data_IF_032309525729
#
_entry.id   IF_032309525729
#
_cell.length_a   1.000
_cell.length_b   1.000
_cell.length_c   1.000
_cell.angle_alpha   90.00
_cell.angle_beta   90.00
_cell.angle_gamma   90.00
#
_symmetry.space_group_name_H-M   'P 1'
#
loop_
_entity.id
_entity.type
_entity.pdbx_description
1 polymer ?
#
# COMPACT_ATOMS: atom_id res chain seq x y z
N UNK A 1 51.66 -77.42 -12.28
CA UNK A 1 50.77 -76.09 -11.99
C UNK A 1 50.82 -75.72 -10.83
N UNK A 2 51.04 -74.81 -9.93
CA UNK A 2 51.02 -74.90 -8.49
C UNK A 2 49.86 -74.27 -8.33
N UNK A 3 48.76 -74.87 -7.73
CA UNK A 3 47.70 -74.90 -7.33
C UNK A 3 47.34 -73.99 -5.85
N UNK A 4 48.41 -72.84 -5.53
CA UNK A 4 48.52 -71.89 -4.50
C UNK A 4 48.51 -70.69 -5.35
N UNK A 5 49.30 -70.79 -6.89
CA UNK A 5 48.99 -69.59 -7.82
C UNK A 5 47.74 -69.33 -8.58
N UNK A 6 46.74 -70.69 -8.75
CA UNK A 6 45.24 -70.25 -8.98
C UNK A 6 44.51 -69.98 -8.25
N UNK A 7 44.83 -70.22 -7.09
CA UNK A 7 43.92 -69.63 -6.07
C UNK A 7 44.03 -67.86 -5.24
N UNK A 8 45.63 -67.69 -5.61
CA UNK A 8 45.98 -66.23 -4.98
C UNK A 8 45.32 -65.11 -6.67
N UNK A 9 45.33 -65.25 -7.68
CA UNK A 9 44.94 -65.50 -9.06
C UNK A 9 43.09 -64.64 -8.73
N UNK A 10 42.87 -66.31 -8.46
CA UNK A 10 41.63 -65.84 -8.31
C UNK A 10 40.60 -65.11 -7.39
N UNK A 11 41.16 -64.83 -6.10
CA UNK A 11 41.25 -64.27 -5.13
C UNK A 11 41.31 -62.77 -5.39
N UNK A 12 42.35 -62.34 -5.87
CA UNK A 12 42.64 -61.00 -7.11
C UNK A 12 41.78 -60.78 -7.44
N UNK A 13 41.41 -61.74 -8.39
CA UNK A 13 40.06 -61.21 -9.67
C UNK A 13 38.95 -60.92 -8.68
N UNK A 14 38.18 -61.86 -7.85
CA UNK A 14 37.51 -61.20 -6.70
C UNK A 14 37.15 -59.76 -6.45
N UNK A 15 38.67 -59.45 -5.72
CA UNK A 15 39.14 -58.44 -4.92
C UNK A 15 38.53 -57.33 -5.69
N UNK A 16 39.52 -57.00 -7.13
CA UNK A 16 38.82 -56.29 -8.35
C UNK A 16 37.52 -55.90 -8.41
N UNK A 17 36.50 -57.29 -8.48
CA UNK A 17 35.28 -57.09 -8.91
C UNK A 17 34.58 -56.73 -7.90
N UNK A 18 34.67 -56.41 -6.47
CA UNK A 18 34.19 -55.86 -5.56
C UNK A 18 34.64 -54.48 -5.19
N UNK A 19 35.67 -53.88 -5.24
CA UNK A 19 36.40 -52.94 -5.68
C UNK A 19 35.84 -52.22 -6.52
N UNK A 20 35.60 -52.66 -8.32
CA UNK A 20 34.66 -51.81 -9.20
C UNK A 20 33.09 -51.67 -8.87
N UNK A 21 32.15 -52.95 -7.78
CA UNK A 21 31.12 -52.60 -7.44
C UNK A 21 31.01 -51.31 -6.67
N UNK A 22 31.75 -51.21 -5.58
CA UNK A 22 31.81 -50.37 -4.43
C UNK A 22 32.12 -48.83 -5.25
N UNK A 23 32.87 -48.98 -6.06
CA UNK A 23 32.90 -47.43 -6.70
C UNK A 23 32.05 -46.94 -7.44
N UNK A 24 31.17 -48.47 -8.62
CA UNK A 24 30.29 -48.29 -8.94
C UNK A 24 28.80 -47.49 -8.19
N UNK A 25 28.45 -48.22 -7.09
CA UNK A 25 27.88 -47.54 -6.00
C UNK A 25 27.90 -46.37 -5.39
N UNK A 26 29.04 -45.65 -5.40
CA UNK A 26 29.50 -44.76 -4.75
C UNK A 26 29.20 -43.33 -5.55
N UNK A 27 30.00 -43.84 -7.29
CA UNK A 27 29.01 -42.98 -8.28
C UNK A 27 27.95 -42.61 -8.77
N UNK A 28 27.15 -43.80 -8.32
CA UNK A 28 25.80 -43.90 -8.86
C UNK A 28 24.87 -43.14 -7.44
N UNK A 29 25.45 -42.70 -6.18
CA UNK A 29 24.93 -42.45 -5.23
C UNK A 29 25.06 -41.05 -5.07
N UNK A 30 26.42 -40.26 -5.40
CA UNK A 30 26.52 -39.33 -5.61
C UNK A 30 26.01 -38.11 -6.97
N UNK A 31 25.55 -39.23 -7.89
CA UNK A 31 24.36 -38.26 -9.11
C UNK A 31 23.64 -38.34 -8.58
N UNK A 32 23.06 -39.40 -7.79
CA UNK A 32 21.41 -38.88 -7.30
C UNK A 32 21.31 -38.07 -6.53
N UNK A 33 22.66 -37.70 -4.94
CA UNK A 33 22.80 -36.95 -4.38
C UNK A 33 22.92 -35.39 -5.28
N UNK A 34 23.23 -35.52 -6.42
CA UNK A 34 23.58 -34.35 -7.57
C UNK A 34 22.28 -33.56 -7.87
N UNK A 35 21.24 -34.82 -8.32
CA UNK A 35 19.82 -34.60 -9.21
C UNK A 35 18.52 -34.17 -7.44
N UNK A 36 18.99 -34.46 -6.52
CA UNK A 36 18.21 -34.18 -5.42
C UNK A 36 18.55 -32.75 -4.92
N UNK A 37 19.69 -32.50 -4.96
CA UNK A 37 19.89 -30.72 -4.36
C UNK A 37 20.08 -29.88 -5.63
N UNK A 38 19.53 -30.10 -7.23
CA UNK A 38 19.00 -29.66 -8.41
C UNK A 38 17.93 -29.53 -8.02
N UNK A 39 16.93 -30.16 -7.69
CA UNK A 39 15.54 -30.33 -7.76
C UNK A 39 14.98 -29.63 -6.31
N UNK A 40 15.85 -29.58 -5.18
CA UNK A 40 15.35 -28.49 -4.00
C UNK A 40 15.68 -27.24 -4.76
N UNK A 41 17.08 -26.91 -5.34
CA UNK A 41 16.78 -25.49 -5.41
C UNK A 41 15.82 -25.22 -6.90
N UNK A 42 15.58 -25.73 -7.33
CA UNK A 42 14.66 -25.33 -8.56
C UNK A 42 13.49 -24.95 -7.64
N UNK A 43 13.26 -25.70 -6.73
CA UNK A 43 11.78 -25.91 -5.71
C UNK A 43 11.44 -24.24 -4.91
N UNK A 44 12.67 -24.38 -4.42
CA UNK A 44 13.08 -22.87 -3.71
C UNK A 44 12.92 -22.07 -4.43
N UNK A 45 13.82 -21.65 -5.77
CA UNK A 45 13.39 -20.59 -6.85
C UNK A 45 11.64 -20.47 -6.99
N UNK A 46 11.07 -21.46 -7.34
CA UNK A 46 9.65 -21.45 -7.99
C UNK A 46 9.31 -20.88 -6.55
N UNK A 47 8.98 -21.58 -5.44
CA UNK A 47 8.56 -20.84 -4.29
C UNK A 47 8.95 -19.02 -3.86
N UNK A 48 10.07 -18.93 -4.25
CA UNK A 48 10.51 -17.90 -4.26
C UNK A 48 9.37 -16.49 -4.89
N UNK A 49 9.61 -16.82 -6.15
CA UNK A 49 9.21 -16.59 -7.36
C UNK A 49 7.49 -16.13 -7.39
N UNK A 50 6.95 -17.12 -6.49
CA UNK A 50 5.36 -17.73 -6.27
C UNK A 50 5.20 -16.35 -5.27
N UNK A 51 5.76 -16.45 -3.96
CA UNK A 51 5.78 -15.26 -2.93
C UNK A 51 5.94 -13.97 -3.47
N UNK A 52 6.80 -13.55 -4.50
CA UNK A 52 6.93 -12.57 -5.27
C UNK A 52 5.73 -11.79 -5.89
N UNK A 53 5.03 -12.92 -6.67
CA UNK A 53 3.96 -11.94 -7.65
C UNK A 53 2.99 -12.19 -6.65
N UNK A 54 2.74 -12.86 -5.34
CA UNK A 54 1.53 -13.13 -4.83
C UNK A 54 2.03 -12.00 -3.47
N UNK A 55 3.02 -10.91 -3.59
CA UNK A 55 2.66 -9.78 -2.90
C UNK A 55 2.54 -8.35 -3.56
N UNK A 56 3.38 -8.72 -4.95
CA UNK A 56 3.01 -7.41 -5.72
C UNK A 56 1.19 -7.56 -5.83
N UNK A 57 0.68 -8.79 -6.38
CA UNK A 57 -0.98 -8.98 -6.63
C UNK A 57 -1.64 -7.98 -5.48
N UNK A 58 -1.13 -8.77 -4.33
CA UNK A 58 -1.99 -7.71 -3.04
C UNK A 58 -1.33 -6.44 -2.96
N UNK A 59 -0.40 -6.50 -2.75
CA UNK A 59 -0.12 -4.63 -2.97
C UNK A 59 -1.10 -3.81 -4.13
N UNK A 60 -1.22 -4.12 -5.40
CA UNK A 60 -2.04 -4.06 -6.31
C UNK A 60 -3.57 -4.01 -5.74
N UNK A 61 -4.35 -4.52 -5.02
CA UNK A 61 -5.10 -4.91 -4.50
C UNK A 61 -5.35 -3.97 -3.46
N UNK A 62 -4.51 -3.54 -2.35
CA UNK A 62 -4.54 -2.84 -1.30
C UNK A 62 -4.84 -1.04 -1.93
N UNK A 63 -3.90 -1.00 -3.27
CA UNK A 63 -3.88 0.16 -3.79
C UNK A 63 -5.27 0.84 -4.27
N UNK A 64 -6.01 -0.69 -5.12
CA UNK A 64 -7.51 -0.23 -5.47
C UNK A 64 -8.50 -0.36 -4.36
N UNK A 65 -8.12 -1.13 -3.57
CA UNK A 65 -9.27 -0.74 -2.38
C UNK A 65 -9.05 0.75 -1.22
N UNK A 66 -7.44 1.00 -1.42
CA UNK A 66 -7.15 2.28 -0.54
C UNK A 66 -7.87 3.62 -1.36
N UNK A 67 -7.39 3.73 -2.91
CA UNK A 67 -8.20 4.29 -4.11
C UNK A 67 -9.84 4.47 -3.94
N UNK A 68 -10.20 3.68 -3.87
CA UNK A 68 -11.78 3.44 -3.79
C UNK A 68 -12.21 4.29 -2.56
N UNK A 69 -11.88 3.80 -1.38
CA UNK A 69 -12.19 4.46 0.39
C UNK A 69 -12.09 5.52 -0.01
N UNK A 70 -10.87 6.52 -0.63
CA UNK A 70 -10.74 7.61 -0.59
C UNK A 70 -12.28 8.32 -1.64
N UNK A 71 -12.30 7.70 -2.98
CA UNK A 71 -13.08 8.53 -3.74
C UNK A 71 -14.62 8.36 -2.60
N UNK A 72 -14.82 7.64 -2.06
CA UNK A 72 -16.32 7.31 -1.84
C UNK A 72 -16.03 8.34 -0.27
N UNK A 73 -14.89 8.54 0.73
CA UNK A 73 -15.15 9.82 1.68
C UNK A 73 -14.98 11.01 0.66
N UNK A 74 -14.07 11.32 -0.06
CA UNK A 74 -14.72 12.85 -1.34
C UNK A 74 -16.02 12.83 -1.17
N UNK A 75 -17.14 11.56 -1.78
CA UNK A 75 -18.13 11.88 -2.14
C UNK A 75 -18.99 12.26 -0.95
N UNK A 76 -18.29 11.53 0.07
CA UNK A 76 -19.40 11.92 1.16
C UNK A 76 -19.31 13.30 2.39
N UNK A 77 -18.35 13.33 1.99
CA UNK A 77 -17.70 15.14 2.45
C UNK A 77 -18.45 16.13 1.71
N UNK A 78 -18.51 15.98 -0.27
CA UNK A 78 -19.37 16.89 -0.52
C UNK A 78 -20.68 16.64 -0.34
N UNK A 79 -21.36 15.77 -0.42
CA UNK A 79 -22.40 15.40 0.13
C UNK A 79 -23.21 16.22 1.96
N UNK A 80 -22.12 16.00 2.48
CA UNK A 80 -22.16 16.78 3.63
C UNK A 80 -22.41 18.37 3.57
N UNK A 81 -21.32 19.00 2.63
CA UNK A 81 -21.37 20.24 2.67
C UNK A 81 -21.61 20.95 1.10
N UNK A 82 -22.53 20.40 0.52
CA UNK A 82 -23.01 20.47 -0.67
C UNK A 82 -23.36 22.23 -0.99
N UNK A 83 -24.29 22.78 0.11
CA UNK A 83 -24.38 23.81 0.10
C UNK A 83 -23.06 24.66 0.08
N UNK A 84 -22.11 24.65 0.58
CA UNK A 84 -21.13 25.15 0.80
C UNK A 84 -20.31 25.10 -0.72
N UNK A 85 -20.18 23.81 -1.03
CA UNK A 85 -20.06 23.14 -2.51
C UNK A 85 -20.28 24.01 -3.43
N UNK A 86 -21.36 24.37 -3.51
CA UNK A 86 -22.13 25.05 -4.21
C UNK A 86 -22.42 26.40 -4.48
N UNK A 87 -22.36 27.23 -3.43
CA UNK A 87 -21.62 28.74 -3.42
C UNK A 87 -20.36 28.78 -3.99
N UNK A 88 -18.93 27.89 -3.53
CA UNK A 88 -17.93 28.03 -3.48
C UNK A 88 -17.57 27.72 -5.16
N UNK A 89 -18.42 26.40 -6.14
CA UNK A 89 -18.65 26.89 -7.27
C UNK A 89 -18.87 27.73 -8.31
N UNK A 90 -20.12 28.56 -7.74
CA UNK A 90 -20.54 29.32 -7.98
C UNK A 90 -19.41 30.46 -8.21
N UNK A 91 -19.22 30.63 -6.81
CA UNK A 91 -18.05 31.98 -6.48
C UNK A 91 -16.89 31.91 -7.73
N UNK A 92 -16.53 30.30 -8.08
CA UNK A 92 -14.96 30.05 -8.42
C UNK A 92 -15.18 29.10 -9.36
N UNK A 93 -15.97 29.27 -10.78
CA UNK A 93 -16.15 28.43 -11.55
C UNK A 93 -14.97 27.34 -12.14
N UNK A 94 -13.87 28.00 -12.03
CA UNK A 94 -12.63 27.31 -12.67
C UNK A 94 -12.54 26.22 -11.82
N UNK A 95 -12.52 26.11 -10.49
CA UNK A 95 -12.56 25.22 -9.50
C UNK A 95 -12.22 23.82 -10.21
N UNK A 96 -11.94 22.26 -9.83
CA UNK A 96 -12.03 21.45 -10.51
C UNK A 96 -12.56 20.35 -8.83
N UNK A 97 -13.27 19.39 -9.31
CA UNK A 97 -13.65 18.48 -8.28
C UNK A 97 -12.23 17.97 -6.98
N UNK A 98 -11.01 17.93 -7.98
CA UNK A 98 -10.28 17.41 -6.75
C UNK A 98 -9.72 19.08 -6.26
N UNK A 99 -9.96 20.23 -7.03
CA UNK A 99 -9.54 20.84 -5.89
C UNK A 99 -10.00 21.53 -4.69
N UNK A 100 -11.52 21.15 -4.78
CA UNK A 100 -12.83 21.38 -3.90
C UNK A 100 -12.72 20.25 -2.79
N UNK A 101 -12.57 19.20 -3.05
CA UNK A 101 -11.80 17.62 -2.22
C UNK A 101 -10.26 18.08 -1.00
N UNK A 102 -9.67 19.28 -2.03
CA UNK A 102 -8.31 19.37 -0.85
C UNK A 102 -8.83 20.58 -0.09
N UNK A 103 -9.88 21.43 -1.17
CA UNK A 103 -9.90 22.45 -0.06
C UNK A 103 -11.01 22.13 1.35
N UNK A 104 -12.08 21.17 0.98
CA UNK A 104 -12.64 20.47 2.01
C UNK A 104 -11.94 19.98 3.07
N UNK A 105 -11.15 19.03 2.31
CA UNK A 105 -9.90 18.16 3.55
C UNK A 105 -9.21 19.31 4.55
N UNK A 106 -8.92 20.20 4.11
CA UNK A 106 -7.87 21.35 4.76
C UNK A 106 -9.09 22.50 5.25
N UNK A 107 -10.51 22.28 5.25
CA UNK A 107 -11.05 23.17 5.52
C UNK A 107 -11.80 22.52 7.03
N UNK A 108 -11.68 21.08 7.02
CA UNK A 108 -12.06 20.35 8.28
C UNK A 108 -10.85 19.91 9.30
N UNK A 109 -9.60 20.80 8.60
CA UNK A 109 -8.49 20.85 9.84
C UNK A 109 -7.31 20.13 9.04
N UNK A 110 -7.58 19.54 8.31
CA UNK A 110 -6.02 18.31 8.13
C UNK A 110 -4.97 19.28 7.72
N UNK A 111 -4.03 19.30 8.37
CA UNK A 111 -2.74 19.68 8.02
C UNK A 111 -2.36 19.31 6.20
N UNK A 112 -1.61 19.81 6.00
CA UNK A 112 -1.14 19.91 4.71
C UNK A 112 -0.69 18.22 4.24
N UNK A 113 0.50 17.71 4.49
CA UNK A 113 1.12 16.71 5.16
C UNK A 113 -0.37 15.44 4.99
N UNK A 114 -1.21 15.53 6.18
CA UNK A 114 -2.19 14.45 5.94
C UNK A 114 -2.96 14.33 4.44
N UNK A 115 -3.57 15.66 4.20
CA UNK A 115 -3.99 15.90 2.65
C UNK A 115 -3.24 15.04 2.25
N UNK A 116 -1.99 15.05 1.83
CA UNK A 116 -1.34 14.45 0.72
C UNK A 116 -0.96 13.02 1.31
N UNK A 117 -1.21 12.72 2.30
CA UNK A 117 -1.00 11.02 2.70
C UNK A 117 -2.54 10.53 2.41
N UNK A 118 -3.66 10.94 2.73
CA UNK A 118 -5.28 10.60 2.15
C UNK A 118 -5.31 10.86 0.67
N UNK A 119 -5.16 12.20 0.16
CA UNK A 119 -4.93 12.33 -1.65
C UNK A 119 -4.14 10.83 -2.49
N UNK A 120 -3.20 10.40 -1.63
CA UNK A 120 -1.76 9.57 -2.22
C UNK A 120 -1.07 9.99 -3.46
N UNK A 121 -0.99 11.68 -2.94
CA UNK A 121 -0.30 12.70 -3.98
C UNK A 121 1.09 12.46 -3.53
N UNK A 122 1.95 12.94 -4.34
CA UNK A 122 3.60 12.93 -4.44
C UNK A 122 3.53 15.33 -3.67
N UNK A 123 4.20 15.30 -2.82
CA UNK A 123 4.86 16.16 -2.22
C UNK A 123 4.36 17.47 -3.46
N UNK A 124 4.87 17.18 -4.33
CA UNK A 124 5.29 17.98 -5.43
C UNK A 124 4.05 18.29 -6.29
N UNK A 125 3.23 17.57 -6.80
CA UNK A 125 2.00 17.84 -7.21
C UNK A 125 1.35 18.55 -6.44
N UNK A 126 0.95 18.43 -5.18
CA UNK A 126 0.05 18.88 -3.99
C UNK A 126 0.41 20.24 -4.05
N UNK A 127 1.90 20.73 -3.99
CA UNK A 127 1.85 22.31 -4.18
C UNK A 127 1.88 22.71 -5.11
N UNK A 128 1.30 22.13 -6.70
CA UNK A 128 1.64 22.64 -7.84
C UNK A 128 -0.25 22.88 -7.83
N UNK A 129 -1.06 21.66 -7.22
CA UNK A 129 -2.18 21.87 -6.96
C UNK A 129 -2.82 23.01 -6.48
N UNK A 130 -2.02 23.52 -5.27
CA UNK A 130 -2.05 24.78 -4.61
C UNK A 130 -2.09 26.10 -5.69
N UNK A 131 -1.01 25.67 -5.92
CA UNK A 131 -0.79 27.13 -7.06
C UNK A 131 -1.84 27.36 -7.95
N UNK A 132 -2.32 25.95 -8.98
CA UNK A 132 -3.54 26.00 -9.55
C UNK A 132 -4.92 26.55 -8.46
N UNK A 133 -5.15 26.41 -7.13
CA UNK A 133 -6.02 26.72 -6.58
C UNK A 133 -6.00 28.01 -6.58
N UNK A 134 -4.68 28.69 -6.03
CA UNK A 134 -4.52 30.67 -5.67
C UNK A 134 -4.67 31.02 -7.26
N UNK A 135 -4.36 30.94 -8.16
CA UNK A 135 -5.01 31.21 -9.46
C UNK A 135 -6.36 30.92 -10.05
N UNK A 136 -6.88 30.01 -9.76
CA UNK A 136 -8.23 29.80 -9.67
C UNK A 136 -9.65 30.89 -9.09
N UNK A 137 -8.58 31.14 -7.69
CA UNK A 137 -9.16 31.60 -6.78
C UNK A 137 -8.60 33.05 -6.37
N UNK A 138 -7.97 33.88 -6.95
CA UNK A 138 -7.16 35.20 -6.77
C UNK A 138 -6.45 34.79 -5.01
N UNK A 139 -7.17 33.67 -4.44
CA UNK A 139 -5.93 33.89 -2.95
C UNK A 139 -4.54 33.59 -2.95
N UNK A 140 -3.77 33.79 -2.44
CA UNK A 140 -2.69 33.41 -2.14
C UNK A 140 -2.28 32.41 -1.94
N UNK A 141 -1.12 31.19 -2.22
CA UNK A 141 -1.39 29.98 -1.90
C UNK A 141 -1.06 29.61 -0.69
N UNK A 142 -0.14 30.90 -0.01
CA UNK A 142 0.20 30.91 1.51
C UNK A 142 -1.10 30.91 2.62
N UNK A 143 -2.31 31.60 2.01
CA UNK A 143 -3.55 31.62 2.57
C UNK A 143 -5.10 30.56 2.37
N UNK A 144 -4.27 29.75 1.52
CA UNK A 144 -5.46 28.83 1.15
C UNK A 144 -5.87 27.81 2.40
N UNK A 145 -5.18 27.42 3.27
CA UNK A 145 -5.39 27.08 4.32
C UNK A 145 -6.47 27.65 5.09
N UNK A 146 -6.26 28.77 5.41
CA UNK A 146 -6.94 30.21 6.12
C UNK A 146 -8.34 29.91 5.52
N UNK A 147 -8.27 30.08 4.21
CA UNK A 147 -9.31 30.07 3.42
C UNK A 147 -10.16 29.37 3.76
N UNK A 148 -9.70 27.99 3.30
CA UNK A 148 -10.89 26.59 3.25
C UNK A 148 -11.44 26.50 5.23
N UNK A 149 -10.32 26.76 5.96
CA UNK A 149 -11.16 26.79 7.47
C UNK A 149 -12.23 27.98 7.98
N UNK A 150 -11.86 28.94 7.32
CA UNK A 150 -12.70 30.00 7.13
C UNK A 150 -14.06 29.94 6.14
N UNK A 151 -13.97 29.60 5.02
CA UNK A 151 -15.21 28.74 4.38
C UNK A 151 -15.72 27.89 5.07
N UNK A 152 -15.74 26.65 5.35
CA UNK A 152 -16.26 25.77 6.18
C UNK A 152 -16.32 26.11 7.99
N UNK A 153 -15.79 27.41 8.49
CA UNK A 153 -15.61 27.54 9.84
C UNK A 153 -16.93 28.55 10.39
N UNK A 154 -17.76 29.30 9.62
CA UNK A 154 -18.78 29.95 9.66
C UNK A 154 -20.06 29.33 9.99
N UNK A 155 -19.82 27.85 10.00
CA UNK A 155 -21.15 27.11 10.14
C UNK A 155 -21.02 26.47 11.77
N UNK A 156 -19.55 26.45 11.89
CA UNK A 156 -19.64 25.44 13.51
C UNK A 156 -19.28 26.72 14.30
N UNK A 157 -19.56 27.86 14.20
CA UNK A 157 -20.32 28.82 15.46
C UNK A 157 -21.49 28.74 15.20
N UNK A 158 -22.20 28.81 14.43
CA UNK A 158 -24.07 29.03 14.13
C UNK A 158 -24.37 27.02 15.10
N UNK A 159 -23.65 26.68 14.78
CA UNK A 159 -24.48 24.92 15.48
C UNK A 159 -24.03 25.57 16.83
N UNK A 160 -22.66 25.43 17.40
CA UNK A 160 -23.01 25.78 18.40
C UNK A 160 -23.49 26.63 19.94
N UNK A 161 -23.94 27.85 18.69
CA UNK A 161 -25.00 28.64 19.32
C UNK A 161 -26.50 28.03 19.73
N UNK A 162 -26.73 27.32 18.55
CA UNK A 162 -28.22 26.39 18.81
C UNK A 162 -28.04 25.19 19.92
N UNK A 163 -26.88 24.96 20.24
CA UNK A 163 -26.89 23.98 21.37
C UNK A 163 -26.65 24.09 22.73
N UNK A 164 -26.26 25.47 22.59
CA UNK A 164 -25.39 26.28 23.88
C UNK A 164 -27.09 27.04 24.79
N UNK A 165 -28.02 27.00 24.00
CA UNK A 165 -29.74 27.85 24.35
C UNK A 165 -30.58 26.94 24.92
N UNK A 166 -30.22 25.48 24.85
CA UNK A 166 -31.01 24.25 25.72
C UNK A 166 -30.82 23.99 27.11
N UNK A 167 -29.65 24.38 27.52
CA UNK A 167 -29.84 23.74 28.95
C UNK A 167 -29.76 25.08 29.87
N UNK A 168 -30.61 25.53 29.95
CA UNK A 168 -30.95 26.87 30.82
C UNK A 168 -32.64 26.70 31.09
N UNK A 169 -33.49 25.92 31.06
CA UNK A 169 -34.59 25.71 31.29
C UNK A 169 -34.92 24.22 32.07
N UNK A 170 -34.27 24.17 33.17
CA UNK A 170 -35.22 22.96 34.60
C UNK A 170 -33.82 23.20 35.70
N UNK A 171 -34.21 24.17 36.75
CA UNK A 171 -33.83 24.35 38.24
C UNK A 171 -34.82 25.82 38.83
N UNK A 172 -35.69 25.43 38.81
CA UNK A 172 -36.84 25.70 39.89
C UNK A 172 -37.65 25.55 40.14
N UNK A 173 -38.65 24.58 41.06
CA UNK A 173 -39.07 24.19 41.91
C UNK A 173 -39.20 22.93 42.53
N UNK A 174 -38.64 22.84 43.87
CA UNK A 174 -38.85 22.47 45.32
C UNK A 174 -37.81 22.27 46.36
#
# INVERSE_FOLDING_TARGET
MNIDFEIILTFLILLLIYGCIGLYHELKYQDQKDEIKRLLVVESLHKTQLTEKQQVLMDQIRKHIRSREQVLACQELRASYAKEVASLQKKYSRLTSNDIDILLLLGIGLSNQEVVAFMDMNKRSYYRRRQLISERTDIPAANINSFACQWLGEKNDLSIKVGSNNSHIQKDND
#
